data_IF_167738591631
#
_entry.id   IF_167738591631
#
_cell.length_a   1.000
_cell.length_b   1.000
_cell.length_c   1.000
_cell.angle_alpha   90.00
_cell.angle_beta   90.00
_cell.angle_gamma   90.00
#
_symmetry.space_group_name_H-M   'P 1'
#
loop_
_entity.id
_entity.type
_entity.pdbx_description
1 polymer ?
#
# COMPACT_ATOMS: atom_id res chain seq x y z
N UNK A 1 8.51 -4.09 -12.75
CA UNK A 1 7.83 -4.96 -12.00
C UNK A 1 7.72 -4.30 -10.68
N UNK A 2 8.10 -4.32 -9.76
CA UNK A 2 8.17 -3.45 -8.28
C UNK A 2 6.69 -2.40 -8.26
N UNK A 3 7.09 -1.24 -9.01
CA UNK A 3 6.00 -0.13 -8.99
C UNK A 3 4.71 -0.62 -10.09
N UNK A 4 4.69 -1.55 -10.98
CA UNK A 4 3.40 -2.18 -11.42
C UNK A 4 2.62 -2.64 -9.84
N UNK A 5 3.39 -3.74 -9.48
CA UNK A 5 3.17 -4.24 -8.40
C UNK A 5 2.25 -3.40 -7.15
N UNK A 6 3.26 -2.31 -7.15
CA UNK A 6 2.79 -1.12 -6.13
C UNK A 6 1.09 -0.46 -6.12
N UNK A 7 1.12 -0.36 -7.57
CA UNK A 7 0.03 -0.05 -7.82
C UNK A 7 -0.77 -0.65 -7.84
N UNK A 8 -1.07 -2.04 -8.65
CA UNK A 8 -1.87 -3.07 -8.47
C UNK A 8 -2.41 -3.27 -6.90
N UNK A 9 -1.82 -3.05 -5.66
CA UNK A 9 -2.12 -3.10 -4.56
C UNK A 9 -2.70 -1.94 -3.91
N UNK A 10 -2.50 -0.86 -4.62
CA UNK A 10 -3.33 0.90 -4.41
C UNK A 10 -4.65 0.20 -4.79
N UNK A 11 -4.62 -0.37 -6.08
CA UNK A 11 -6.16 -0.61 -6.66
C UNK A 11 -6.85 -1.44 -5.81
N UNK A 12 -6.21 -2.29 -5.26
CA UNK A 12 -6.84 -3.04 -3.98
C UNK A 12 -7.37 -2.83 -2.64
N UNK A 13 -6.20 -1.49 -2.51
CA UNK A 13 -6.65 -1.05 -1.11
C UNK A 13 -7.52 0.17 -1.05
N UNK A 14 -8.06 1.17 -2.39
CA UNK A 14 -8.45 1.55 -3.10
C UNK A 14 -10.18 0.91 -2.91
N UNK A 15 -10.31 -0.26 -4.13
CA UNK A 15 -11.40 -1.13 -3.87
C UNK A 15 -11.70 -1.63 -2.15
N UNK A 16 -10.86 -1.53 -0.98
CA UNK A 16 -11.05 -2.45 0.19
C UNK A 16 -12.23 -0.80 0.85
N UNK A 17 -11.25 0.56 0.51
CA UNK A 17 -11.84 1.11 1.30
C UNK A 17 -13.54 1.61 0.33
N UNK A 18 -13.64 1.32 -0.80
CA UNK A 18 -14.94 1.50 -1.53
C UNK A 18 -16.08 0.81 -1.20
N UNK A 19 -15.10 -0.89 -1.05
CA UNK A 19 -16.36 -2.00 -0.38
C UNK A 19 -16.49 -1.51 1.14
N UNK A 20 -15.81 -1.14 2.06
CA UNK A 20 -16.21 -0.94 3.58
C UNK A 20 -16.76 0.33 3.83
N UNK A 21 -16.99 1.51 2.86
CA UNK A 21 -18.27 2.67 3.00
C UNK A 21 -19.05 1.74 2.62
N UNK A 22 -18.94 1.24 1.32
CA UNK A 22 -20.44 0.57 0.44
C UNK A 22 -21.55 -0.17 1.55
N UNK A 23 -20.63 -1.22 2.20
CA UNK A 23 -21.28 -2.22 2.99
C UNK A 23 -20.89 -1.87 4.82
N UNK A 24 -20.93 -0.65 4.62
CA UNK A 24 -21.36 0.19 6.12
C UNK A 24 -20.59 -0.74 7.29
N UNK A 25 -19.38 -1.52 7.21
CA UNK A 25 -18.40 -1.94 7.84
C UNK A 25 -17.79 -1.18 8.57
N UNK A 26 -17.42 -1.41 9.66
CA UNK A 26 -17.69 -0.98 11.15
C UNK A 26 -15.94 -1.03 11.08
N UNK A 27 -14.95 -0.99 9.92
CA UNK A 27 -13.80 -1.18 10.41
C UNK A 27 -13.27 0.58 9.89
N UNK A 28 -12.31 0.71 10.81
CA UNK A 28 -11.92 2.33 10.87
C UNK A 28 -10.75 2.37 9.33
N UNK A 29 -10.70 2.91 8.40
CA UNK A 29 -10.01 3.38 7.27
C UNK A 29 -8.68 3.27 7.32
N UNK A 30 -8.36 3.83 9.08
CA UNK A 30 -7.08 3.53 9.23
C UNK A 30 -6.49 2.38 9.39
N UNK A 31 -7.27 1.47 9.66
CA UNK A 31 -6.48 -0.11 10.24
C UNK A 31 -6.25 -0.65 8.78
N UNK A 32 -7.07 -0.18 7.71
CA UNK A 32 -6.87 -0.75 6.10
C UNK A 32 -5.09 -0.65 6.05
N UNK A 33 -5.04 1.09 6.42
CA UNK A 33 -4.25 1.41 5.79
C UNK A 33 -2.54 0.84 6.29
N UNK A 34 -2.99 0.85 7.79
CA UNK A 34 -1.76 -0.04 8.76
C UNK A 34 -1.63 -1.73 8.13
N UNK A 35 -2.77 -1.79 7.81
CA UNK A 35 -2.39 -3.57 7.17
C UNK A 35 -1.74 -3.33 6.08
N UNK A 36 -1.83 -2.42 5.27
CA UNK A 36 -1.14 -2.53 3.30
C UNK A 36 0.67 -2.09 4.29
N UNK A 37 0.71 -1.28 5.12
CA UNK A 37 2.12 -0.91 5.07
C UNK A 37 2.52 -2.20 5.86
N UNK A 38 2.11 -2.60 6.87
CA UNK A 38 2.37 -3.68 7.25
C UNK A 38 3.07 -4.88 6.23
N UNK A 39 2.40 -5.33 5.83
CA UNK A 39 2.57 -5.68 4.58
C UNK A 39 3.57 -5.17 3.23
N UNK A 40 3.51 -4.29 3.13
CA UNK A 40 4.51 -3.46 2.00
C UNK A 40 6.65 -3.65 3.03
N UNK A 41 6.10 -3.54 4.70
CA UNK A 41 7.01 -3.57 5.37
C UNK A 41 7.80 -5.67 5.70
N UNK A 42 7.02 -5.98 5.73
CA UNK A 42 7.78 -7.79 6.10
C UNK A 42 7.14 -8.40 5.19
N UNK A 43 6.10 -8.27 4.33
CA UNK A 43 5.58 -9.84 3.64
C UNK A 43 6.07 -9.27 2.63
N UNK A 44 6.09 -7.97 1.38
CA UNK A 44 5.90 -8.40 0.33
C UNK A 44 7.17 -8.19 -0.66
N UNK A 45 8.74 -7.41 0.34
CA UNK A 45 9.92 -7.61 -0.22
C UNK A 45 10.48 -8.79 -0.59
N UNK A 46 10.11 -10.04 0.40
CA UNK A 46 10.28 -11.08 0.11
C UNK A 46 10.48 -12.11 -1.11
N UNK A 47 9.18 -11.30 -1.82
CA UNK A 47 8.57 -12.38 -2.55
C UNK A 47 9.52 -12.10 -3.73
N UNK A 48 10.46 -10.49 -3.92
CA UNK A 48 11.09 -10.14 -4.83
C UNK A 48 12.79 -10.53 -4.80
N UNK A 49 12.99 -10.99 -3.75
CA UNK A 49 14.59 -11.21 -3.03
C UNK A 49 14.92 -12.33 -4.21
N UNK A 50 16.22 -11.81 -5.22
CA UNK A 50 17.19 -13.06 -5.71
C UNK A 50 17.94 -13.80 -4.78
N UNK A 51 17.85 -15.48 -5.73
CA UNK A 51 18.88 -16.21 -4.83
C UNK A 51 20.41 -15.62 -4.38
N UNK A 52 20.62 -15.65 -3.58
CA UNK A 52 21.97 -15.65 -2.77
C UNK A 52 23.16 -15.75 -3.85
N UNK A 53 24.01 -14.73 -3.92
CA UNK A 53 25.15 -15.08 -4.80
C UNK A 53 26.33 -15.45 -4.42
N UNK A 54 27.18 -16.24 -4.92
CA UNK A 54 27.77 -16.68 -4.36
C UNK A 54 29.07 -16.17 -4.44
N UNK A 55 29.11 -15.47 -5.38
CA UNK A 55 30.05 -14.98 -5.68
C UNK A 55 31.18 -13.89 -4.79
N UNK A 56 30.69 -13.10 -3.64
CA UNK A 56 30.74 -12.68 -2.67
C UNK A 56 30.78 -10.96 -2.71
N UNK A 57 30.72 -10.64 -3.76
CA UNK A 57 30.75 -9.31 -4.75
C UNK A 57 29.24 -9.04 -4.71
N UNK A 58 29.27 -8.07 -3.62
CA UNK A 58 27.63 -7.06 -3.54
C UNK A 58 26.68 -7.97 -2.89
N UNK A 59 27.48 -8.94 -2.17
CA UNK A 59 26.59 -9.77 -1.18
C UNK A 59 25.27 -8.82 -0.48
N UNK A 60 24.06 -9.32 -0.46
CA UNK A 60 22.81 -8.32 0.16
C UNK A 60 22.33 -7.19 -0.50
N UNK A 61 22.91 -6.67 -1.40
CA UNK A 61 22.87 -5.44 -2.12
C UNK A 61 21.80 -5.05 -2.69
N UNK A 62 21.21 -6.58 -3.88
CA UNK A 62 20.14 -6.59 -4.35
C UNK A 62 18.92 -6.64 -3.21
N UNK A 63 19.14 -7.49 -2.51
CA UNK A 63 18.19 -7.80 -1.20
C UNK A 63 17.82 -5.95 -0.17
N UNK A 64 18.79 -5.45 -0.22
CA UNK A 64 18.48 -3.88 0.86
C UNK A 64 18.09 -2.83 -0.25
N UNK A 65 18.51 -2.97 -1.82
CA UNK A 65 17.62 -2.44 -2.83
C UNK A 65 16.47 -2.46 -2.93
N UNK A 66 15.73 -3.48 -3.07
CA UNK A 66 14.25 -4.21 -3.03
C UNK A 66 13.96 -3.66 -1.81
N UNK A 67 13.88 -4.46 -0.52
CA UNK A 67 13.62 -3.59 0.59
C UNK A 67 13.52 -2.25 0.93
N UNK A 68 14.03 -1.14 0.48
CA UNK A 68 14.02 0.33 0.55
C UNK A 68 13.13 0.84 -0.68
N UNK A 69 13.27 -0.36 -1.80
CA UNK A 69 12.22 0.10 -2.84
C UNK A 69 10.87 -0.01 -2.09
N UNK A 70 10.50 -0.70 -1.82
CA UNK A 70 9.07 -1.00 -0.77
C UNK A 70 8.74 -0.37 0.17
N UNK A 71 9.50 -0.36 1.31
CA UNK A 71 9.41 0.73 2.24
C UNK A 71 9.28 2.34 1.91
N UNK A 72 9.51 2.92 0.61
CA UNK A 72 9.24 4.44 0.42
C UNK A 72 8.55 4.37 -0.46
N UNK A 73 8.27 3.48 -1.54
CA UNK A 73 7.30 3.39 -2.90
C UNK A 73 6.13 3.07 -2.21
N UNK A 74 6.38 1.62 -1.56
CA UNK A 74 4.84 1.45 -0.59
C UNK A 74 4.24 2.22 0.41
N UNK A 75 4.92 2.96 1.08
CA UNK A 75 4.35 4.22 2.06
C UNK A 75 3.70 5.10 1.61
N UNK A 76 4.39 5.67 0.77
CA UNK A 76 3.78 6.95 -0.61
C UNK A 76 3.06 6.20 -0.99
N UNK A 77 2.57 4.97 -1.46
CA UNK A 77 1.65 4.90 -2.37
C UNK A 77 0.69 4.81 -1.48
N UNK A 78 0.36 3.90 -0.36
CA UNK A 78 0.07 3.40 0.59
C UNK A 78 -0.95 4.76 1.04
N UNK A 79 0.07 5.36 1.67
CA UNK A 79 -0.17 7.11 1.75
C UNK A 79 -1.21 8.00 1.64
N UNK A 80 -1.08 8.23 -0.04
CA UNK A 80 -1.24 8.68 -0.75
C UNK A 80 -2.84 8.15 -1.10
N UNK A 81 -2.94 6.86 -1.34
CA UNK A 81 -4.40 6.01 -1.55
C UNK A 81 -5.19 6.16 -0.66
N UNK A 82 -4.95 6.24 1.01
CA UNK A 82 -5.40 6.82 1.89
C UNK A 82 -6.16 7.99 2.01
N UNK A 83 -5.12 9.07 1.78
CA UNK A 83 -5.29 10.35 1.45
C UNK A 83 -6.39 10.61 0.58
N UNK A 84 -6.41 10.49 -0.42
CA UNK A 84 -7.32 10.59 -1.81
C UNK A 84 -8.69 9.85 -1.62
N UNK A 85 -8.63 8.62 -0.59
CA UNK A 85 -9.87 8.19 0.24
C UNK A 85 -10.62 9.03 0.86
N UNK A 86 -9.74 9.23 1.44
CA UNK A 86 -10.36 10.52 2.38
C UNK A 86 -11.22 11.82 2.09
N UNK A 87 -10.52 12.34 1.23
CA UNK A 87 -10.77 13.62 0.24
C UNK A 87 -12.20 12.88 0.03
N UNK A 88 -12.30 12.12 -1.28
CA UNK A 88 -13.11 11.49 -1.74
C UNK A 88 -14.58 11.15 -0.57
N UNK A 89 -14.23 10.91 0.48
CA UNK A 89 -15.38 10.44 1.49
C UNK A 89 -15.72 11.88 1.81
N UNK A 90 -15.32 12.75 2.03
CA UNK A 90 -15.25 13.72 2.81
C UNK A 90 -16.35 15.08 1.94
N UNK A 91 -15.89 14.73 0.92
CA UNK A 91 -16.21 15.67 -0.46
C UNK A 91 -18.27 14.77 -0.45
N UNK A 92 -18.05 13.67 -0.71
CA UNK A 92 -18.83 12.86 -0.79
C UNK A 92 -20.46 13.16 0.76
N UNK A 93 -19.56 13.38 1.58
CA UNK A 93 -20.54 13.47 2.96
C UNK A 93 -20.94 15.47 2.84
N UNK A 94 -19.95 16.16 2.59
CA UNK A 94 -20.88 17.54 1.85
C UNK A 94 -21.49 17.55 1.19
N UNK A 95 -21.57 16.96 -0.15
CA UNK A 95 -22.48 17.02 -1.43
C UNK A 95 -24.18 16.19 -0.76
N UNK A 96 -24.17 15.50 0.49
CA UNK A 96 -25.17 14.98 0.75
C UNK A 96 -25.57 15.80 2.01
N UNK A 97 -25.16 16.69 2.73
CA UNK A 97 -25.10 17.81 3.34
C UNK A 97 -25.56 19.50 3.12
N UNK A 98 -25.54 19.57 1.95
CA UNK A 98 -26.13 20.45 0.85
C UNK A 98 -28.23 20.20 0.21
N UNK A 99 -27.97 19.26 0.64
CA UNK A 99 -29.43 18.58 -0.22
C UNK A 99 -30.43 18.87 1.21
#
# INVERSE_FOLDING_TARGET
MILLFIFGISLIQFGLYYLNSKYGKKVPDFLILLIFINCYFLVIPRFFYPEPRTDGINCGMPVLGITLGFWIFGTIAGTATHLIWKLIKYKSTKAQQRV
#
